data_IF_283586601941
#
_entry.id   IF_283586601941
#
_cell.length_a   1.000
_cell.length_b   1.000
_cell.length_c   1.000
_cell.angle_alpha   90.00
_cell.angle_beta   90.00
_cell.angle_gamma   90.00
#
_symmetry.space_group_name_H-M   'P 1'
#
loop_
_entity.id
_entity.type
_entity.pdbx_description
1 polymer ?
#
# COMPACT_ATOMS: atom_id res chain seq x y z
N UNK A 1 7.35 7.72 -5.09
CA UNK A 1 6.19 7.20 -5.09
C UNK A 1 6.20 6.06 -6.46
N UNK A 2 4.91 5.32 -6.00
CA UNK A 2 5.13 4.42 -6.57
C UNK A 2 3.61 3.79 -6.86
N UNK A 3 3.21 2.47 -8.04
CA UNK A 3 1.70 2.57 -8.02
C UNK A 3 1.82 0.94 -9.21
N UNK A 4 1.20 0.51 -8.96
CA UNK A 4 1.08 -0.76 -9.88
C UNK A 4 0.99 -2.19 -9.06
N UNK A 5 1.39 -3.28 -9.55
CA UNK A 5 0.75 -4.75 -8.82
C UNK A 5 1.74 -4.58 -8.06
N UNK A 6 1.65 -5.32 -6.45
CA UNK A 6 2.44 -5.30 -5.29
C UNK A 6 3.60 -5.94 -5.92
N UNK A 7 3.19 -7.07 -6.54
CA UNK A 7 4.55 -7.97 -7.47
C UNK A 7 6.05 -7.02 -7.52
N UNK A 8 5.30 -5.87 -8.56
CA UNK A 8 6.31 -4.52 -8.94
C UNK A 8 6.74 -4.14 -7.86
N UNK A 9 5.82 -3.57 -6.97
CA UNK A 9 6.00 -2.89 -5.67
C UNK A 9 7.06 -3.54 -4.83
N UNK A 10 6.42 -4.89 -4.92
CA UNK A 10 8.01 -5.16 -4.04
C UNK A 10 9.29 -5.16 -4.49
N UNK A 11 9.49 -5.66 -5.29
CA UNK A 11 10.82 -5.29 -6.40
C UNK A 11 11.29 -4.10 -6.29
N UNK A 12 10.55 -2.30 -6.75
CA UNK A 12 10.99 -1.89 -6.73
C UNK A 12 11.59 -0.99 -5.09
N UNK A 13 10.39 -1.46 -4.21
CA UNK A 13 10.83 -0.89 -2.49
C UNK A 13 12.15 -1.52 -2.80
N UNK A 14 12.18 -3.05 -2.60
CA UNK A 14 13.64 -3.66 -2.71
C UNK A 14 15.02 -2.85 -3.13
N UNK A 15 14.60 -2.37 -4.54
CA UNK A 15 15.48 -1.93 -5.21
C UNK A 15 16.22 -0.30 -4.75
N UNK A 16 15.61 0.19 -3.59
CA UNK A 16 15.29 1.93 -3.40
C UNK A 16 15.94 1.73 -2.46
N UNK A 17 15.76 0.88 -1.35
CA UNK A 17 16.29 0.54 -0.03
C UNK A 17 17.74 0.40 -0.25
N UNK A 18 18.33 -0.76 -1.60
CA UNK A 18 19.65 -1.00 -1.78
C UNK A 18 20.03 0.30 -2.21
N UNK A 19 19.63 0.98 -2.92
CA UNK A 19 20.08 2.38 -3.08
C UNK A 19 19.90 3.73 -1.97
N UNK A 20 19.85 3.14 -0.40
CA UNK A 20 19.79 3.73 0.51
C UNK A 20 18.96 5.06 0.57
N UNK A 21 17.94 4.67 0.12
CA UNK A 21 16.46 5.24 0.62
C UNK A 21 15.96 4.95 1.62
N UNK A 22 15.69 6.15 2.48
CA UNK A 22 15.22 5.40 3.83
C UNK A 22 13.34 4.91 3.34
N UNK A 23 13.09 3.80 4.32
CA UNK A 23 11.47 3.53 3.97
C UNK A 23 10.53 4.60 4.17
N UNK A 24 10.71 5.59 5.12
CA UNK A 24 9.82 6.67 5.43
C UNK A 24 9.86 7.65 4.17
N UNK A 25 10.42 7.38 3.53
CA UNK A 25 10.46 8.22 1.90
C UNK A 25 10.21 7.55 0.67
N UNK A 26 9.21 6.51 1.32
CA UNK A 26 9.04 5.23 0.30
C UNK A 26 7.09 5.66 0.02
N UNK A 27 6.83 6.03 -0.88
CA UNK A 27 5.21 5.93 -0.71
C UNK A 27 4.58 5.12 -1.88
N UNK A 28 3.66 4.53 -1.18
CA UNK A 28 3.01 3.53 -2.33
C UNK A 28 1.79 4.02 -2.45
N UNK A 29 0.83 4.02 -3.40
CA UNK A 29 -0.58 4.42 -3.94
C UNK A 29 -1.13 2.47 -4.15
N UNK A 30 -1.86 2.62 -3.11
CA UNK A 30 -2.52 1.37 -2.91
C UNK A 30 -3.86 1.06 -3.10
N UNK A 31 -4.50 0.27 -4.04
CA UNK A 31 -5.25 0.25 -5.27
C UNK A 31 -6.29 -1.31 -4.46
N UNK A 32 -7.55 -1.28 -4.60
CA UNK A 32 -8.23 -2.49 -4.09
C UNK A 32 -9.59 -2.22 -4.50
N UNK A 33 -10.37 -3.00 -4.65
CA UNK A 33 -11.78 -3.25 -4.90
C UNK A 33 -12.96 -1.89 -4.29
N UNK A 34 -12.65 -0.96 -5.17
CA UNK A 34 -13.67 0.02 -4.10
C UNK A 34 -14.98 0.26 -4.44
N UNK A 35 -15.83 0.21 -3.64
CA UNK A 35 -17.88 0.53 -4.07
C UNK A 35 -17.66 1.66 -3.74
N UNK A 36 -18.29 1.93 -2.52
CA UNK A 36 -18.82 3.10 -2.16
C UNK A 36 -18.16 3.77 -1.88
N UNK A 37 -16.67 4.03 -1.88
CA UNK A 37 -15.75 4.95 -1.48
C UNK A 37 -16.17 5.89 -0.34
N UNK A 38 -16.63 6.01 0.65
CA UNK A 38 -16.94 6.03 1.78
C UNK A 38 -16.58 5.78 3.41
N UNK A 39 -15.68 4.81 3.07
CA UNK A 39 -15.37 3.84 4.45
C UNK A 39 -16.60 3.08 5.08
N UNK A 40 -17.50 3.11 4.53
CA UNK A 40 -18.86 2.00 4.91
C UNK A 40 -18.74 0.26 4.42
N UNK A 41 -18.33 0.18 3.15
CA UNK A 41 -18.92 -1.52 2.74
C UNK A 41 -17.72 -2.20 3.14
N UNK A 42 -16.71 -1.87 3.34
CA UNK A 42 -15.35 -2.96 3.64
C UNK A 42 -14.36 -3.56 2.54
N UNK A 43 -15.27 -3.17 0.94
CA UNK A 43 -14.39 -3.82 -0.14
C UNK A 43 -13.15 -2.98 -0.34
N UNK A 44 -12.78 -1.65 -0.19
CA UNK A 44 -11.81 -1.32 0.03
C UNK A 44 -10.71 -1.51 1.32
N UNK A 45 -11.18 -2.33 2.36
CA UNK A 45 -10.48 -2.53 3.46
C UNK A 45 -8.75 -2.89 2.96
N UNK A 46 -8.05 -2.96 3.70
CA UNK A 46 -6.41 -3.06 3.89
C UNK A 46 -5.88 -2.97 5.16
N UNK A 47 -5.94 -4.15 5.84
CA UNK A 47 -5.73 -4.15 7.46
C UNK A 47 -7.12 -3.03 8.16
N UNK A 48 -6.37 -2.67 9.10
CA UNK A 48 -7.01 -1.61 9.81
C UNK A 48 -7.47 -0.37 9.08
N UNK A 49 -7.36 -0.38 8.08
CA UNK A 49 -7.11 1.10 7.44
C UNK A 49 -8.44 0.88 5.69
N UNK A 50 -8.64 1.86 5.74
CA UNK A 50 -10.53 1.78 4.52
C UNK A 50 -9.06 2.81 3.41
N UNK A 51 -8.74 1.91 2.46
CA UNK A 51 -7.73 2.64 1.03
C UNK A 51 -9.00 3.91 0.62
N UNK A 52 -10.42 3.69 0.31
CA UNK A 52 -10.96 4.99 -0.17
C UNK A 52 -11.22 6.22 1.01
N UNK A 53 -10.79 5.53 2.34
CA UNK A 53 -10.69 7.01 4.03
C UNK A 53 -9.36 7.52 3.97
N UNK A 54 -8.80 6.24 4.29
CA UNK A 54 -7.30 6.83 4.99
C UNK A 54 -6.01 6.77 3.88
N UNK A 55 -6.41 6.44 2.68
CA UNK A 55 -5.46 6.11 1.49
C UNK A 55 -5.68 7.46 0.11
N UNK A 56 -5.63 7.01 -0.75
CA UNK A 56 -4.87 5.77 -1.21
C UNK A 56 -3.57 5.33 -1.06
N UNK A 57 -2.80 6.71 -0.74
CA UNK A 57 -1.50 6.91 -0.57
C UNK A 57 -0.55 6.82 0.80
N UNK A 58 0.08 6.10 1.18
CA UNK A 58 0.71 5.31 2.39
C UNK A 58 2.48 5.30 2.23
N UNK A 59 3.22 5.75 3.06
CA UNK A 59 4.26 5.38 3.44
C UNK A 59 4.57 3.88 3.57
N UNK A 60 5.98 3.36 3.21
CA UNK A 60 5.72 1.93 3.29
C UNK A 60 6.06 1.51 4.72
N UNK A 61 6.58 2.20 5.30
CA UNK A 61 6.24 1.74 6.72
C UNK A 61 4.63 1.37 7.63
N UNK A 62 4.19 1.96 7.30
CA UNK A 62 2.67 2.18 7.38
C UNK A 62 2.24 0.64 7.13
N UNK A 63 2.64 0.17 5.72
CA UNK A 63 1.76 -1.07 4.90
C UNK A 63 3.10 -1.95 5.05
N UNK A 64 4.01 -1.94 4.99
CA UNK A 64 4.71 -3.60 5.30
C UNK A 64 4.63 -4.31 5.75
N UNK A 65 4.18 -4.26 7.03
CA UNK A 65 3.51 -5.36 7.60
C UNK A 65 2.47 -6.56 6.75
N UNK A 66 1.32 -5.80 6.47
CA UNK A 66 0.20 -6.02 5.02
C UNK A 66 1.05 -6.95 3.84
N UNK A 67 2.01 -6.35 3.00
CA UNK A 67 2.48 -6.57 2.29
C UNK A 67 3.29 -8.08 1.94
N UNK A 68 3.10 -8.75 3.28
CA UNK A 68 3.75 -10.03 3.79
C UNK A 68 2.71 -10.95 3.64
N UNK A 69 1.40 -10.54 3.67
CA UNK A 69 0.49 -11.50 3.65
C UNK A 69 -0.49 -11.74 2.70
N UNK A 70 -0.82 -13.27 2.14
CA UNK A 70 -0.92 -13.33 1.07
C UNK A 70 -2.61 -13.24 0.77
N UNK A 71 -3.17 -12.82 -0.05
CA UNK A 71 -5.04 -12.63 -0.50
C UNK A 71 -5.12 -12.13 0.46
N UNK A 72 -4.55 -10.78 1.23
CA UNK A 72 -4.94 -9.72 1.95
C UNK A 72 -5.11 -8.37 1.15
#
# INVERSE_FOLDING_TARGET
>A
MMCGPEGMMHAGIGNLIARGIAEERIYLSMERSMHCAVGHCGHCQYGPNFVCRDGPVFSYPQVRNLFRVRGL
#
